data_IF_532784872005
#
_entry.id   IF_532784872005
#
_cell.length_a   1.000
_cell.length_b   1.000
_cell.length_c   1.000
_cell.angle_alpha   90.00
_cell.angle_beta   90.00
_cell.angle_gamma   90.00
#
_symmetry.space_group_name_H-M   'P 1'
#
loop_
_entity.id
_entity.type
_entity.pdbx_description
1 polymer ?
#
# COMPACT_ATOMS: atom_id res chain seq x y z
N UNK A 1 14.34 -5.79 0.25
CA UNK A 1 14.41 -5.31 1.39
C UNK A 1 15.34 -6.32 2.15
N UNK A 2 16.12 -6.07 2.65
CA UNK A 2 16.60 -7.26 3.88
C UNK A 2 16.67 -6.66 5.48
N UNK A 3 15.96 -7.26 6.74
CA UNK A 3 15.69 -6.63 7.73
C UNK A 3 16.61 -8.02 8.64
N UNK A 4 17.09 -7.70 9.95
CA UNK A 4 16.60 -8.45 11.23
C UNK A 4 15.38 -8.32 11.50
N UNK A 5 15.25 -9.72 12.41
CA UNK A 5 14.15 -10.22 12.86
C UNK A 5 14.15 -9.94 14.60
N UNK A 6 13.70 -9.14 15.17
CA UNK A 6 13.47 -8.68 16.75
C UNK A 6 13.54 -10.19 17.67
N UNK A 7 14.09 -10.63 18.53
CA UNK A 7 13.99 -11.61 18.98
C UNK A 7 14.76 -12.85 18.53
N UNK A 8 15.28 -12.80 17.48
CA UNK A 8 15.94 -14.11 16.17
C UNK A 8 17.04 -14.00 16.18
N UNK A 9 17.76 -14.08 17.38
CA UNK A 9 19.49 -13.62 16.61
C UNK A 9 19.83 -14.45 14.96
N UNK A 10 20.88 -14.04 14.39
CA UNK A 10 20.79 -14.90 12.95
C UNK A 10 20.06 -14.45 12.10
N UNK A 11 19.09 -14.55 12.10
CA UNK A 11 17.84 -14.44 11.51
C UNK A 11 17.12 -13.12 10.65
N UNK A 12 17.22 -13.74 9.19
CA UNK A 12 16.78 -12.04 8.46
C UNK A 12 15.64 -12.67 7.66
N UNK A 13 14.90 -11.19 7.41
CA UNK A 13 13.43 -11.42 6.33
C UNK A 13 13.65 -10.35 5.11
N UNK A 14 13.50 -11.32 4.38
CA UNK A 14 13.61 -10.34 2.57
C UNK A 14 12.19 -10.64 2.10
N UNK A 15 11.40 -9.01 2.33
CA UNK A 15 10.68 -8.33 1.31
C UNK A 15 10.88 -8.62 -0.30
N UNK A 16 10.91 -9.66 -0.54
CA UNK A 16 10.81 -10.31 -1.75
C UNK A 16 10.36 -11.93 -1.92
N UNK A 17 10.58 -12.41 -3.05
CA UNK A 17 10.28 -12.19 -4.45
C UNK A 17 9.22 -10.85 -4.91
N UNK A 18 9.43 -10.31 -5.69
CA UNK A 18 8.77 -9.73 -6.73
C UNK A 18 7.58 -10.62 -7.58
N UNK A 19 6.69 -11.02 -7.52
CA UNK A 19 6.08 -11.95 -8.68
C UNK A 19 5.57 -11.09 -9.94
N UNK A 20 6.48 -11.33 -10.98
CA UNK A 20 6.40 -10.55 -12.33
C UNK A 20 6.02 -11.21 -13.20
N UNK A 21 4.94 -11.56 -13.63
CA UNK A 21 3.90 -12.15 -14.50
C UNK A 21 4.06 -10.57 -16.41
N UNK A 22 3.50 -11.48 -17.52
CA UNK A 22 3.86 -10.90 -18.65
C UNK A 22 2.10 -9.82 -18.77
N UNK A 23 1.12 -10.36 -18.05
CA UNK A 23 0.48 -9.58 -17.55
C UNK A 23 0.02 -9.08 -16.60
N UNK A 24 -0.65 -7.74 -15.95
CA UNK A 24 -1.08 -7.77 -14.42
C UNK A 24 -2.02 -8.81 -14.17
N UNK A 25 -1.35 -9.47 -12.88
CA UNK A 25 -2.42 -10.24 -12.31
C UNK A 25 -3.43 -9.53 -11.51
N UNK A 26 -4.51 -10.19 -11.62
CA UNK A 26 -5.40 -9.89 -10.44
C UNK A 26 -5.82 -10.56 -9.39
N UNK A 27 -5.62 -10.23 -8.10
CA UNK A 27 -5.62 -10.61 -6.92
C UNK A 27 -7.16 -11.07 -6.48
N UNK A 28 -8.25 -11.43 -7.46
CA UNK A 28 -9.12 -11.46 -7.18
C UNK A 28 -9.77 -12.77 -8.67
N UNK A 29 -8.81 -13.02 -9.13
CA UNK A 29 -9.09 -14.25 -9.58
C UNK A 29 -8.21 -15.29 -9.50
N UNK A 30 -8.79 -17.03 -9.11
CA UNK A 30 -8.17 -17.83 -8.43
C UNK A 30 -6.91 -18.87 -9.25
N UNK A 31 -6.68 -18.09 -10.23
CA UNK A 31 -6.05 -18.97 -11.26
C UNK A 31 -4.70 -17.92 -11.59
N UNK A 32 -5.07 -17.07 -11.17
CA UNK A 32 -4.00 -15.47 -11.34
C UNK A 32 -2.98 -15.83 -9.73
N UNK A 33 -3.76 -16.00 -8.74
CA UNK A 33 -3.37 -16.12 -7.55
C UNK A 33 -2.60 -17.28 -7.08
N UNK A 34 -3.07 -18.46 -8.03
CA UNK A 34 -2.63 -19.99 -7.91
C UNK A 34 -1.11 -19.87 -8.58
N UNK A 35 -0.78 -19.05 -9.43
CA UNK A 35 0.32 -18.96 -10.26
C UNK A 35 0.86 -17.84 -9.58
N UNK A 36 0.73 -16.69 -8.86
CA UNK A 36 1.31 -16.00 -7.89
C UNK A 36 1.93 -16.41 -7.01
N UNK A 37 1.46 -17.36 -6.02
CA UNK A 37 1.66 -19.07 -5.14
C UNK A 37 2.80 -19.56 -5.48
N UNK A 38 2.63 -20.41 -6.71
CA UNK A 38 3.51 -21.28 -7.07
C UNK A 38 4.63 -20.31 -7.09
N UNK A 39 4.98 -19.46 -8.40
CA UNK A 39 6.00 -18.81 -9.17
C UNK A 39 6.35 -18.02 -7.70
N UNK A 40 6.29 -17.42 -7.02
CA UNK A 40 6.85 -17.10 -5.80
C UNK A 40 7.20 -17.92 -4.61
N UNK A 41 6.83 -19.15 -4.51
CA UNK A 41 7.46 -20.43 -3.66
C UNK A 41 8.89 -20.98 -4.07
N UNK A 42 8.74 -21.07 -5.72
CA UNK A 42 10.14 -21.27 -6.25
C UNK A 42 11.12 -20.05 -6.47
N UNK A 43 10.91 -19.49 -6.42
CA UNK A 43 11.05 -18.18 -6.39
C UNK A 43 12.44 -17.85 -5.46
N UNK A 44 11.30 -18.36 -4.46
CA UNK A 44 12.10 -18.13 -2.76
C UNK A 44 13.01 -19.18 -2.88
N UNK A 45 13.04 -20.09 -3.02
CA UNK A 45 13.57 -21.24 -3.28
C UNK A 45 15.02 -21.07 -4.23
N UNK A 46 14.86 -20.30 -5.30
CA UNK A 46 15.76 -19.76 -6.08
C UNK A 46 16.83 -18.91 -4.77
N UNK A 47 16.16 -18.08 -4.42
CA UNK A 47 16.88 -16.93 -3.63
C UNK A 47 17.59 -17.37 -2.27
N UNK A 48 16.83 -18.61 -1.60
CA UNK A 48 17.81 -19.27 -0.80
C UNK A 48 18.87 -19.83 -0.96
N UNK A 49 19.03 -20.90 -2.12
CA UNK A 49 20.33 -21.42 -2.84
C UNK A 49 20.96 -20.35 -3.44
N UNK A 50 20.79 -19.21 -3.84
CA UNK A 50 21.55 -18.44 -3.91
C UNK A 50 22.00 -17.68 -2.96
N UNK A 51 21.62 -17.21 -2.00
CA UNK A 51 22.28 -16.74 -0.86
C UNK A 51 23.38 -17.46 0.02
N UNK A 52 22.62 -18.96 0.42
CA UNK A 52 24.21 -20.09 0.98
C UNK A 52 25.37 -20.28 0.10
N UNK A 53 24.83 -19.93 -1.02
CA UNK A 53 26.00 -20.28 -2.43
C UNK A 53 27.14 -18.82 -2.84
N UNK A 54 26.35 -17.63 -2.35
CA UNK A 54 27.32 -16.72 -2.65
C UNK A 54 27.38 -15.57 -1.67
N UNK A 55 26.77 -15.51 -0.47
CA UNK A 55 26.64 -14.69 0.24
C UNK A 55 27.24 -15.47 1.70
N UNK A 56 28.43 -14.54 1.70
CA UNK A 56 29.36 -15.09 3.29
C UNK A 56 28.30 -15.05 4.80
N UNK A 57 28.33 -15.96 5.49
CA UNK A 57 28.02 -16.35 6.77
C UNK A 57 26.57 -17.17 6.38
N UNK A 58 26.09 -17.19 4.74
CA UNK A 58 24.58 -18.02 4.99
C UNK A 58 25.15 -19.71 4.46
N UNK A 59 26.12 -20.01 4.78
CA UNK A 59 26.84 -21.46 4.47
C UNK A 59 25.64 -22.49 5.15
N UNK A 60 25.83 -22.01 6.34
CA UNK A 60 24.55 -22.90 7.21
C UNK A 60 23.01 -22.40 7.19
N UNK A 61 22.57 -21.41 6.32
CA UNK A 61 21.70 -21.01 6.46
C UNK A 61 20.27 -22.07 6.23
N UNK A 62 19.01 -21.99 6.82
CA UNK A 62 18.02 -22.59 5.69
C UNK A 62 16.78 -21.69 5.57
N UNK A 63 15.56 -21.95 4.74
CA UNK A 63 14.98 -21.08 4.87
C UNK A 63 13.71 -21.44 6.34
N UNK A 64 13.79 -20.44 7.27
CA UNK A 64 12.78 -20.57 8.54
C UNK A 64 11.20 -20.59 8.27
N UNK A 65 11.06 -19.30 7.53
CA UNK A 65 9.51 -19.17 7.20
C UNK A 65 9.26 -18.45 5.79
N UNK A 66 8.16 -18.36 5.12
CA UNK A 66 7.82 -17.68 4.04
C UNK A 66 6.70 -17.52 4.90
N UNK A 67 6.14 -16.16 3.78
CA UNK A 67 4.87 -15.66 4.05
C UNK A 67 3.51 -16.45 3.36
N UNK A 68 2.37 -16.91 4.51
CA UNK A 68 1.36 -17.48 4.38
C UNK A 68 0.43 -16.80 3.75
N UNK A 69 0.95 -15.71 3.27
CA UNK A 69 -0.28 -14.74 1.95
C UNK A 69 0.52 -13.97 1.01
N UNK A 70 0.23 -13.89 -0.06
CA UNK A 70 0.75 -12.79 -0.88
C UNK A 70 0.53 -11.50 -0.28
N UNK A 71 1.58 -10.42 -0.63
CA UNK A 71 1.72 -9.20 -0.60
C UNK A 71 1.16 -8.18 -1.36
N UNK A 72 -0.13 -8.01 -1.83
CA UNK A 72 -0.96 -8.00 -2.85
C UNK A 72 -1.05 -6.04 -2.09
N UNK A 73 -0.23 -5.18 -2.57
CA UNK A 73 -0.33 -4.04 -2.76
C UNK A 73 -1.76 -3.09 -3.53
N UNK A 74 -2.13 -3.39 -4.44
CA UNK A 74 -3.61 -2.57 -4.98
C UNK A 74 -4.04 -3.89 -5.53
N UNK A 75 -5.67 -3.19 -5.42
CA UNK A 75 -6.98 -4.04 -5.80
C UNK A 75 -7.84 -2.99 -6.42
N UNK A 76 -8.92 -3.42 -5.96
CA UNK A 76 -10.40 -2.35 -6.29
C UNK A 76 -10.14 -1.23 -4.99
N UNK A 77 -10.61 0.27 -5.78
CA UNK A 77 -10.78 0.93 -4.88
C UNK A 77 -12.10 1.34 -5.15
N UNK A 78 -12.87 2.02 -4.02
CA UNK A 78 -14.43 2.35 -4.27
C UNK A 78 -14.13 3.96 -5.35
N UNK A 79 -15.24 4.61 -6.11
CA UNK A 79 -15.55 5.51 -6.70
C UNK A 79 -16.10 6.26 -5.52
N UNK A 80 -15.13 7.65 -5.01
CA UNK A 80 -15.93 8.43 -3.84
C UNK A 80 -16.02 9.72 -4.48
N UNK A 81 -16.96 10.53 -3.35
CA UNK A 81 -16.81 11.75 -4.01
C UNK A 81 -16.29 12.93 -4.47
N UNK A 82 -14.45 12.68 -3.79
CA UNK A 82 -13.42 12.85 -4.08
C UNK A 82 -12.80 12.13 -4.79
N UNK A 83 -11.85 11.89 -6.00
CA UNK A 83 -10.94 11.21 -6.01
C UNK A 83 -8.98 12.11 -6.21
N UNK A 84 -9.14 11.51 -4.90
CA UNK A 84 -7.28 12.08 -4.77
C UNK A 84 -6.60 11.29 -6.28
N UNK A 85 -5.74 12.72 -6.68
CA UNK A 85 -5.43 12.45 -7.62
C UNK A 85 -3.31 12.48 -7.15
N UNK A 86 -2.51 12.50 -8.19
CA UNK A 86 -0.67 12.50 -8.12
C UNK A 86 -0.92 13.83 -8.32
N UNK A 87 -1.51 14.58 -9.18
CA UNK A 87 -1.55 16.16 -9.23
C UNK A 87 -1.87 16.34 -7.81
N UNK A 88 -2.90 16.00 -6.73
CA UNK A 88 -3.08 16.59 -5.76
C UNK A 88 -1.97 16.49 -4.82
N UNK A 89 -1.15 15.38 -4.87
CA UNK A 89 -0.47 14.58 -4.09
C UNK A 89 1.31 15.90 -3.87
N UNK A 90 1.51 15.92 -5.69
CA UNK A 90 2.75 16.95 -5.72
C UNK A 90 2.34 17.64 -5.99
N UNK A 91 1.26 18.67 -6.04
CA UNK A 91 0.66 20.00 -5.61
C UNK A 91 1.01 20.30 -4.12
N UNK A 92 1.01 19.27 -3.22
CA UNK A 92 1.04 19.52 -1.86
C UNK A 92 -0.31 20.06 -0.91
N UNK A 93 -1.61 20.07 -2.22
CA UNK A 93 -2.69 20.32 -1.90
C UNK A 93 -3.44 19.82 -0.20
N UNK A 94 -3.80 20.99 -0.18
CA UNK A 94 -4.78 21.28 1.63
C UNK A 94 -6.06 21.01 0.67
N UNK A 95 -6.87 20.58 2.47
CA UNK A 95 -8.19 20.38 2.37
C UNK A 95 -9.03 21.52 3.39
N UNK A 96 -8.53 21.64 4.43
CA UNK A 96 -8.30 22.45 5.46
C UNK A 96 -9.26 21.84 6.39
N UNK A 97 -10.51 22.12 6.44
CA UNK A 97 -11.59 21.43 8.09
C UNK A 97 -11.95 20.07 7.16
N UNK A 98 -11.79 19.70 6.22
CA UNK A 98 -12.11 18.50 5.44
C UNK A 98 -11.31 17.67 5.30
N UNK A 99 -9.93 17.77 5.85
CA UNK A 99 -8.98 16.58 5.74
C UNK A 99 -8.99 16.21 7.07
N UNK A 100 -8.74 14.71 6.44
CA UNK A 100 -8.76 13.94 7.51
C UNK A 100 -7.66 13.05 7.65
N UNK A 101 -6.41 13.28 6.91
CA UNK A 101 -4.98 12.37 7.06
C UNK A 101 -3.88 13.39 6.53
N UNK A 102 -2.75 13.70 6.90
CA UNK A 102 -1.67 14.62 6.54
C UNK A 102 -0.60 13.39 6.09
N UNK A 103 -0.37 13.67 4.49
CA UNK A 103 1.33 12.40 4.50
C UNK A 103 2.00 13.36 3.43
N UNK A 104 3.10 13.19 3.73
CA UNK A 104 4.29 13.69 3.58
C UNK A 104 5.25 12.64 2.17
N UNK A 105 4.66 11.62 2.53
CA UNK A 105 5.62 10.12 1.88
C UNK A 105 5.24 10.33 0.18
N UNK A 106 6.16 10.15 -0.94
CA UNK A 106 6.57 10.46 -2.34
C UNK A 106 5.56 9.54 -2.60
N UNK A 107 5.21 9.86 -3.85
CA UNK A 107 4.63 8.56 -5.11
C UNK A 107 6.14 7.98 -5.08
N UNK A 108 5.81 6.63 -4.81
CA UNK A 108 6.77 5.55 -4.88
C UNK A 108 6.07 4.05 -5.48
N UNK A 109 6.31 4.10 -7.03
CA UNK A 109 6.04 3.02 -7.84
C UNK A 109 6.82 2.43 -8.35
N UNK A 110 7.29 1.04 -7.55
CA UNK A 110 8.33 0.08 -8.65
C UNK A 110 7.90 -0.41 -9.62
N UNK A 111 8.77 -0.02 -10.53
CA UNK A 111 8.41 -0.51 -11.61
C UNK A 111 8.84 -1.65 -12.07
N UNK A 112 8.35 -2.39 -13.01
CA UNK A 112 7.36 -3.98 -13.77
C UNK A 112 9.25 -4.05 -14.23
N UNK A 113 10.11 -2.94 -15.26
CA UNK A 113 11.51 -3.53 -15.94
C UNK A 113 11.78 -2.09 -15.83
N UNK A 114 13.27 -2.15 -16.25
CA UNK A 114 14.33 -1.29 -16.56
C UNK A 114 13.57 -0.23 -17.26
N UNK A 115 12.88 -0.73 -17.96
CA UNK A 115 12.55 0.28 -19.45
C UNK A 115 11.05 0.96 -19.35
N UNK A 116 10.29 0.78 -18.51
CA UNK A 116 8.93 1.50 -17.99
C UNK A 116 8.94 2.60 -18.07
N UNK A 117 8.50 3.70 -18.81
CA UNK A 117 8.57 5.18 -18.47
C UNK A 117 7.98 5.64 -17.15
N UNK A 118 7.32 5.54 -17.08
CA UNK A 118 6.26 5.45 -15.77
C UNK A 118 6.91 4.74 -14.30
N UNK A 119 7.38 5.23 -13.30
CA UNK A 119 7.64 4.66 -12.10
C UNK A 119 9.02 5.24 -11.66
N UNK A 120 9.24 5.28 -10.04
CA UNK A 120 10.15 5.70 -9.33
C UNK A 120 10.12 6.66 -8.39
N UNK A 121 10.75 7.04 -7.52
CA UNK A 121 10.14 8.05 -6.68
C UNK A 121 10.16 9.05 -6.98
N UNK A 122 8.53 10.01 -6.82
CA UNK A 122 8.00 11.31 -7.33
C UNK A 122 8.00 11.81 -5.58
N UNK A 123 9.37 12.96 -5.83
CA UNK A 123 9.15 13.42 -4.12
C UNK A 123 8.10 14.94 -4.33
N UNK A 124 8.00 15.19 -3.24
CA UNK A 124 6.82 16.34 -3.28
C UNK A 124 8.06 17.48 -2.79
N UNK A 125 7.75 18.59 -2.76
CA UNK A 125 8.05 19.96 -2.37
C UNK A 125 9.11 19.58 -0.58
N UNK A 126 9.97 20.13 -0.66
CA UNK A 126 10.89 19.73 0.51
C UNK A 126 10.25 20.23 1.80
N UNK A 127 9.81 19.95 2.81
CA UNK A 127 9.31 19.90 3.74
C UNK A 127 7.96 20.34 3.99
N UNK A 128 7.23 20.00 2.64
CA UNK A 128 5.79 19.89 2.51
C UNK A 128 5.03 18.53 2.73
N UNK A 129 4.01 18.61 2.60
CA UNK A 129 2.87 17.41 3.22
C UNK A 129 1.63 17.96 2.28
N UNK A 130 0.69 16.68 1.82
CA UNK A 130 -0.79 17.21 1.14
C UNK A 130 -1.89 16.54 2.01
N UNK A 131 -2.71 16.78 1.91
CA UNK A 131 -3.88 16.35 2.59
C UNK A 131 -4.80 15.33 2.08
N UNK A 132 -5.13 14.26 2.84
CA UNK A 132 -6.52 13.73 2.29
C UNK A 132 -7.69 14.19 2.24
N UNK A 133 -9.00 14.43 1.93
CA UNK A 133 -10.41 15.31 2.36
C UNK A 133 -11.32 13.91 2.53
N UNK A 134 -12.03 14.27 3.09
CA UNK A 134 -13.42 12.92 4.20
C UNK A 134 -14.36 12.77 2.63
N UNK A 135 -14.13 13.63 2.04
CA UNK A 135 -15.04 13.11 1.09
C UNK A 135 -14.54 12.22 -0.36
N UNK A 136 -13.09 11.87 -0.13
CA UNK A 136 -12.05 10.51 -0.42
C UNK A 136 -12.85 8.89 0.18
N UNK A 137 -13.64 8.99 1.27
CA UNK A 137 -13.81 7.62 1.93
C UNK A 137 -14.79 7.65 1.98
N UNK A 138 -16.18 8.69 1.28
CA UNK A 138 -17.38 8.74 0.76
C UNK A 138 -17.66 8.09 -0.43
N UNK A 139 -18.11 6.87 -0.34
CA UNK A 139 -18.22 6.21 -1.59
C UNK A 139 -19.38 7.17 -2.52
N UNK A 140 -19.88 6.89 -3.76
CA UNK A 140 -20.84 8.15 -4.59
C UNK A 140 -21.77 6.97 -4.45
N UNK A 141 -23.03 7.79 -4.09
CA UNK A 141 -24.49 7.39 -4.16
C UNK A 141 -24.57 6.58 -3.17
N UNK A 142 -23.90 6.28 -2.20
CA UNK A 142 -24.07 4.84 -0.79
C UNK A 142 -23.77 5.76 0.56
N UNK A 143 -25.13 6.59 0.95
CA UNK A 143 -25.32 7.16 2.31
C UNK A 143 -24.92 5.90 3.68
N UNK A 144 -24.25 6.92 4.72
CA UNK A 144 -23.92 5.94 5.86
C UNK A 144 -23.08 5.02 5.88
N UNK A 145 -21.96 5.52 4.78
CA UNK A 145 -20.85 4.22 4.60
C UNK A 145 -19.42 5.27 4.48
N UNK A 146 -18.90 5.24 4.89
CA UNK A 146 -16.81 5.27 4.97
C UNK A 146 -16.53 4.18 4.48
N UNK A 147 -15.24 4.12 3.62
CA UNK A 147 -14.11 3.28 3.20
C UNK A 147 -12.96 4.12 3.13
N UNK A 148 -11.90 3.08 4.64
CA UNK A 148 -10.79 3.65 4.38
C UNK A 148 -9.83 2.53 4.41
N UNK A 149 -8.47 3.00 4.05
CA UNK A 149 -7.31 2.49 3.89
C UNK A 149 -7.49 2.04 2.65
N UNK A 150 -6.30 0.97 1.94
CA UNK A 150 -6.29 1.10 0.47
C UNK A 150 -7.28 0.82 -0.38
N UNK A 151 -8.83 0.60 -0.20
CA UNK A 151 -9.61 1.28 -0.89
C UNK A 151 -10.05 2.38 -0.84
N UNK A 152 -9.54 3.46 -0.73
CA UNK A 152 -10.20 4.53 -0.71
C UNK A 152 -10.01 5.29 -2.13
N UNK A 153 -11.04 6.04 -2.65
CA UNK A 153 -11.13 7.05 -3.45
C UNK A 153 -9.80 7.56 -4.20
N UNK A 154 -8.82 7.18 -4.90
CA UNK A 154 -7.86 8.02 -5.44
C UNK A 154 -7.42 7.24 -6.79
N UNK A 155 -6.43 7.90 -7.76
CA UNK A 155 -5.82 7.17 -8.84
C UNK A 155 -4.86 6.20 -8.48
N UNK A 156 -4.40 5.28 -9.25
CA UNK A 156 -3.41 4.80 -9.25
C UNK A 156 -1.95 4.97 -8.59
N UNK A 157 -1.38 6.06 -9.09
CA UNK A 157 -0.16 6.96 -9.01
C UNK A 157 -0.15 7.37 -7.21
N UNK A 158 -1.59 7.67 -7.04
CA UNK A 158 -1.67 9.02 -5.86
C UNK A 158 -1.93 7.80 -4.59
N UNK A 159 -2.13 6.68 -4.52
CA UNK A 159 -2.37 5.50 -3.46
C UNK A 159 -1.31 5.11 -3.80
N UNK A 160 -0.13 4.97 -4.35
CA UNK A 160 0.97 4.22 -4.07
C UNK A 160 1.83 5.27 -3.06
N UNK A 161 1.67 6.43 -2.91
CA UNK A 161 1.44 7.38 -1.98
C UNK A 161 1.34 7.19 -0.74
N UNK A 162 0.11 7.58 0.08
CA UNK A 162 -0.28 7.45 1.24
C UNK A 162 -0.88 6.07 1.60
N UNK A 163 -1.04 5.05 1.23
CA UNK A 163 -1.55 3.76 1.54
C UNK A 163 -0.52 3.26 2.60
N UNK A 164 0.35 3.94 3.28
CA UNK A 164 1.06 3.59 4.27
C UNK A 164 0.66 3.37 5.60
N UNK A 165 1.13 2.53 6.46
CA UNK A 165 -0.02 2.11 8.08
C UNK A 165 -0.12 3.33 9.02
N UNK A 166 0.57 4.30 9.11
CA UNK A 166 0.02 5.92 9.62
C UNK A 166 -0.64 6.12 8.78
N UNK A 167 -1.30 6.63 7.51
CA UNK A 167 -2.12 7.43 7.11
C UNK A 167 -3.10 6.36 7.13
N UNK A 168 -3.38 5.16 6.88
CA UNK A 168 -4.34 4.10 7.08
C UNK A 168 -4.84 4.61 8.42
N UNK A 169 -4.20 4.55 9.23
CA UNK A 169 -4.75 4.80 10.86
C UNK A 169 -5.15 5.77 11.17
N UNK A 170 -4.92 7.13 10.90
CA UNK A 170 -4.83 8.30 10.72
C UNK A 170 -6.48 8.86 10.08
N UNK A 171 -7.15 7.86 8.67
CA UNK A 171 -8.18 7.64 8.13
C UNK A 171 -9.24 7.21 8.77
N UNK A 172 -8.61 6.08 9.30
CA UNK A 172 -9.66 5.16 10.27
C UNK A 172 -9.98 5.64 11.41
N UNK A 173 -9.64 6.33 12.16
CA UNK A 173 -9.39 7.12 13.27
C UNK A 173 -10.66 8.55 12.52
N UNK A 174 -10.39 9.34 11.85
CA UNK A 174 -11.30 10.75 11.67
C UNK A 174 -12.73 9.95 10.97
N UNK A 175 -12.67 8.50 10.47
CA UNK A 175 -13.54 8.25 9.93
C UNK A 175 -14.30 7.57 11.37
N UNK A 176 -14.21 7.37 12.32
CA UNK A 176 -14.79 6.73 13.54
C UNK A 176 -15.36 8.49 14.11
N UNK A 177 -14.55 9.30 14.10
CA UNK A 177 -14.58 10.41 15.01
C UNK A 177 -16.29 11.17 14.51
N UNK A 178 -15.70 11.03 12.55
CA UNK A 178 -17.18 11.65 12.14
C UNK A 178 -18.18 10.97 11.95
N UNK A 179 -18.36 9.57 12.05
CA UNK A 179 -19.55 8.95 12.07
C UNK A 179 -19.90 8.72 13.68
N UNK A 180 -19.22 9.01 14.77
CA UNK A 180 -19.83 9.52 16.04
C UNK A 180 -20.47 10.52 15.97
N UNK A 181 -19.80 11.66 15.53
CA UNK A 181 -20.83 12.83 15.43
C UNK A 181 -22.20 13.17 14.73
N UNK A 182 -21.70 12.17 13.63
CA UNK A 182 -23.07 12.43 12.52
C UNK A 182 -24.27 11.24 13.50
N UNK A 183 -23.82 10.69 14.53
CA UNK A 183 -24.95 9.63 15.26
C UNK A 183 -25.32 10.95 15.84
N UNK A 184 -24.23 11.80 16.95
CA UNK A 184 -25.00 12.68 17.98
C UNK A 184 -26.00 13.73 17.26
N UNK A 185 -25.35 14.16 16.21
CA UNK A 185 -26.54 15.06 15.94
C UNK A 185 -27.74 14.82 15.27
N UNK A 186 -27.37 13.60 14.46
CA UNK A 186 -28.82 12.87 14.71
C UNK A 186 -30.13 12.39 15.40
N UNK A 187 -29.67 12.71 16.55
CA UNK A 187 -29.95 12.48 17.63
C UNK A 187 -30.53 13.59 18.52
N UNK A 188 -30.55 14.73 18.36
CA UNK A 188 -30.80 16.04 18.24
C UNK A 188 -31.49 16.91 17.48
N UNK A 189 -31.74 16.41 16.61
CA UNK A 189 -33.17 16.56 14.93
C UNK A 189 -34.02 15.44 15.43
#
# INVERSE_FOLDING_TARGET
>A
QIFTVPGMPGCVSFNCPRIAATTPLDPLDPADVAYAYQTGRQQIQRLVRFCIAKIGGFEAAFLAQMAPQLGVRESRRIRGQYIVSDEDILGCRKFGSQAVAKCAYPIDIHKASPKADKGGLQKLKDGDYYEIPLQALMPEGVGNLLVVGRCISATFLAQSSFRIQAVCWRMGECAGQYSAQQVQHAQQV
#
